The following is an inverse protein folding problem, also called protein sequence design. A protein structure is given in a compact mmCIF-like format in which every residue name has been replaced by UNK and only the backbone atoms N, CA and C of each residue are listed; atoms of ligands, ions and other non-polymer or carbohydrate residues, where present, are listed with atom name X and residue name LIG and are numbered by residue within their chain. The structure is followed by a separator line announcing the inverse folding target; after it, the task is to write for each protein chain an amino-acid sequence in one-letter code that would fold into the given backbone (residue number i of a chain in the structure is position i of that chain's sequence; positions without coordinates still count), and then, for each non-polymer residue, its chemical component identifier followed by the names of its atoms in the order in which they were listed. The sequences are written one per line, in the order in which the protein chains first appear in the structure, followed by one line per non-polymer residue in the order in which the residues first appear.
data_IF_531970847282
#
_entry.id   IF_531970847282
#
_cell.length_a   1.000
_cell.length_b   1.000
_cell.length_c   1.000
_cell.angle_alpha   90.00
_cell.angle_beta   90.00
_cell.angle_gamma   90.00
#
_symmetry.space_group_name_H-M   'P 1'
#
loop_
_entity.id
_entity.type
_entity.pdbx_description
1 polymer ?
#
# COMPACT_ATOMS: atom_id res chain seq x y z
N UNK A 1 5.72 10.96 -17.10
CA UNK A 1 4.77 10.01 -16.82
C UNK A 1 4.53 10.58 -15.29
N UNK A 2 3.04 10.47 -14.80
CA UNK A 2 2.67 10.90 -13.36
C UNK A 2 2.70 9.78 -12.67
N UNK A 3 2.23 8.39 -12.98
CA UNK A 3 2.06 6.99 -12.79
C UNK A 3 3.36 7.01 -11.13
N UNK A 4 2.94 6.51 -10.26
CA UNK A 4 3.57 6.24 -9.11
C UNK A 4 3.73 4.25 -9.14
N UNK A 5 4.96 4.07 -8.86
CA UNK A 5 5.40 2.53 -8.74
C UNK A 5 5.84 2.63 -7.78
N UNK A 6 5.29 0.76 -7.82
CA UNK A 6 6.05 0.77 -6.04
C UNK A 6 7.50 0.27 -6.24
N UNK A 7 7.97 0.24 -5.30
CA UNK A 7 9.81 -0.29 -5.00
C UNK A 7 9.41 -1.66 -4.78
N UNK A 8 9.97 -2.23 -5.30
CA UNK A 8 9.98 -3.74 -5.18
C UNK A 8 11.01 -4.46 -4.39
N UNK A 9 12.06 -3.72 -3.16
CA UNK A 9 13.34 -4.06 -3.22
C UNK A 9 13.07 -3.44 -1.69
N UNK A 10 12.58 -2.52 -1.29
CA UNK A 10 12.22 -1.92 -0.03
C UNK A 10 12.11 -2.50 1.49
N UNK A 11 11.18 -3.78 0.93
CA UNK A 11 10.90 -4.66 2.27
C UNK A 11 11.61 -5.50 2.88
N UNK A 12 13.03 -5.68 2.27
CA UNK A 12 13.79 -6.83 2.61
C UNK A 12 14.61 -6.50 3.93
N UNK A 13 14.62 -5.59 4.63
CA UNK A 13 14.84 -4.88 5.54
C UNK A 13 13.87 -3.92 6.90
N UNK A 14 12.53 -4.00 6.51
CA UNK A 14 11.76 -3.11 7.37
C UNK A 14 10.96 -4.31 8.14
N UNK A 15 11.42 -3.42 8.85
CA UNK A 15 11.03 -4.18 10.49
C UNK A 15 9.13 -4.15 10.99
N UNK A 16 8.47 -3.88 10.09
CA UNK A 16 6.75 -3.86 10.15
C UNK A 16 6.56 -4.90 9.17
N UNK A 17 7.39 -5.27 8.39
CA UNK A 17 6.91 -6.51 7.46
C UNK A 17 7.62 -7.64 8.16
N UNK A 18 8.76 -7.79 8.34
CA UNK A 18 9.28 -9.13 9.26
C UNK A 18 8.09 -8.92 10.37
N UNK A 19 7.95 -7.77 11.26
CA UNK A 19 6.98 -8.35 12.45
C UNK A 19 5.29 -8.51 12.05
N UNK A 20 5.01 -8.74 10.86
CA UNK A 20 3.72 -8.63 10.12
C UNK A 20 3.96 -10.14 9.56
N UNK A 21 4.54 -10.66 8.88
CA UNK A 21 5.04 -12.17 8.57
C UNK A 21 5.21 -12.98 9.76
N UNK A 22 5.95 -12.60 11.07
CA UNK A 22 5.57 -13.30 12.29
C UNK A 22 4.75 -13.12 13.20
N UNK A 23 3.83 -12.95 13.33
CA UNK A 23 2.77 -12.16 13.87
C UNK A 23 0.80 -12.99 12.94
N UNK A 24 0.89 -12.09 11.93
CA UNK A 24 -0.20 -12.31 11.22
C UNK A 24 -1.00 -14.01 10.99
N UNK A 25 -1.94 -14.32 10.52
CA UNK A 25 -2.33 -15.63 10.49
C UNK A 25 -1.82 -15.45 8.65
N UNK A 26 -1.52 -16.76 8.43
CA UNK A 26 -1.03 -17.03 6.95
C UNK A 26 -2.21 -16.77 6.37
N UNK A 27 -3.31 -16.87 6.38
CA UNK A 27 -4.56 -16.46 5.79
C UNK A 27 -5.52 -15.53 6.20
N UNK A 28 -5.04 -14.65 6.81
CA UNK A 28 -5.16 -13.12 6.69
C UNK A 28 -5.59 -12.21 5.45
N UNK A 29 -6.58 -11.24 5.43
CA UNK A 29 -7.05 -10.71 4.04
C UNK A 29 -5.30 -9.72 3.70
N UNK A 30 -4.30 -9.69 4.91
CA UNK A 30 -3.70 -8.63 5.12
C UNK A 30 -2.54 -8.90 4.70
N UNK A 31 -1.66 -10.27 4.74
CA UNK A 31 -0.77 -11.47 4.22
C UNK A 31 -1.09 -11.76 2.84
N UNK A 32 -2.68 -12.18 2.55
CA UNK A 32 -3.21 -12.02 1.18
C UNK A 32 -2.68 -11.05 0.23
N UNK A 33 -3.39 -9.94 0.66
CA UNK A 33 -2.55 -8.23 0.16
C UNK A 33 -1.43 -8.39 -0.39
N UNK A 34 -0.71 -8.08 1.04
CA UNK A 34 0.75 -7.87 0.83
C UNK A 34 1.45 -9.21 -0.42
N UNK A 35 0.72 -10.28 -0.37
CA UNK A 35 1.71 -10.83 -1.03
C UNK A 35 1.13 -11.10 -2.58
N UNK A 36 -0.21 -10.76 -2.77
CA UNK A 36 -0.89 -10.68 -4.37
C UNK A 36 -0.75 -9.51 -4.45
N UNK A 37 -0.52 -8.40 -3.99
CA UNK A 37 -1.35 -7.09 -4.25
C UNK A 37 -0.31 -6.83 -6.00
N UNK A 38 0.58 -7.02 -6.35
CA UNK A 38 1.23 -6.73 -7.55
C UNK A 38 0.33 -7.38 -8.39
N UNK A 39 0.22 -8.49 -8.41
CA UNK A 39 -0.94 -9.39 -9.14
C UNK A 39 -2.33 -8.76 -9.34
N UNK A 40 -2.60 -8.40 -8.40
CA UNK A 40 -4.17 -8.20 -8.27
C UNK A 40 -4.66 -6.59 -8.92
N UNK A 41 -3.13 -5.84 -8.41
CA UNK A 41 -3.16 -4.20 -8.84
C UNK A 41 -1.67 -4.32 -9.05
N UNK A 42 -1.79 -4.59 -10.51
CA UNK A 42 -0.69 -3.46 -11.41
C UNK A 42 -0.16 -2.33 -11.35
N UNK A 43 0.95 -1.40 -11.27
CA UNK A 43 0.12 -0.32 -11.38
C UNK A 43 0.41 0.28 -12.55
N UNK A 44 0.48 -0.59 -13.64
CA UNK A 44 0.18 -0.10 -15.44
C UNK A 44 -1.02 -0.25 -15.62
N UNK A 45 -2.01 -1.13 -14.95
CA UNK A 45 -3.84 -1.02 -15.18
C UNK A 45 -3.95 0.23 -15.42
N UNK A 46 -3.58 0.75 -14.08
CA UNK A 46 -4.35 2.45 -13.73
C UNK A 46 -3.88 3.58 -15.22
N UNK A 47 -2.57 3.17 -15.67
CA UNK A 47 -2.17 4.17 -16.10
C UNK A 47 -2.89 5.20 -17.02
N UNK A 48 -3.58 5.08 -17.36
CA UNK A 48 -5.34 5.88 -18.08
C UNK A 48 -5.41 6.81 -17.26
N UNK A 49 -5.21 6.57 -16.28
CA UNK A 49 -5.92 7.53 -14.85
C UNK A 49 -5.26 8.74 -14.79
N UNK A 50 -3.51 8.59 -15.32
CA UNK A 50 -2.64 9.61 -15.50
C UNK A 50 -2.08 9.90 -16.37
N UNK A 51 -1.33 11.16 -16.30
CA UNK A 51 -0.32 12.08 -17.34
C UNK A 51 0.93 11.68 -18.01
N UNK A 52 1.54 12.59 -19.15
CA UNK A 52 2.65 12.19 -18.75
C UNK A 52 3.34 13.51 -18.35
N UNK A 53 2.84 14.50 -18.23
CA UNK A 53 3.88 15.49 -17.21
C UNK A 53 3.66 16.04 -15.82
N UNK A 54 4.40 16.03 -14.86
CA UNK A 54 4.14 16.85 -13.62
C UNK A 54 4.80 15.54 -12.57
N UNK A 55 4.70 15.82 -11.18
CA UNK A 55 5.32 14.68 -10.40
C UNK A 55 4.35 13.43 -10.46
N UNK A 56 5.56 12.19 -9.65
CA UNK A 56 4.64 11.21 -9.71
C UNK A 56 3.69 11.14 -8.62
N UNK A 57 2.54 10.47 -8.89
CA UNK A 57 1.99 10.26 -7.41
C UNK A 57 2.12 9.25 -6.59
N UNK A 58 1.13 9.01 -5.85
CA UNK A 58 1.13 7.58 -4.60
C UNK A 58 1.00 6.34 -6.18
N UNK A 59 1.85 5.25 -5.83
CA UNK A 59 1.54 3.94 -6.72
C UNK A 59 0.07 3.68 -6.14
N UNK A 60 -0.55 3.58 -7.49
CA UNK A 60 -2.83 3.26 -7.66
C UNK A 60 -2.67 1.99 -6.76
N UNK A 61 -1.52 1.05 -6.70
CA UNK A 61 -1.80 -0.16 -6.17
C UNK A 61 -1.52 0.08 -4.38
N UNK A 62 -1.29 1.04 -3.84
CA UNK A 62 -1.42 1.62 -2.55
C UNK A 62 -2.48 1.69 -2.31
N UNK A 63 -3.41 2.43 -2.88
CA UNK A 63 -4.70 3.76 -2.66
C UNK A 63 -5.75 1.95 -3.20
N UNK A 64 -5.23 1.28 -4.22
CA UNK A 64 -6.58 0.66 -4.82
C UNK A 64 -6.29 -0.66 -3.22
N UNK A 65 -5.56 -1.18 -2.93
CA UNK A 65 -5.29 -2.04 -1.30
C UNK A 65 -6.29 -1.08 -0.43
N UNK A 66 -5.74 -0.10 0.07
CA UNK A 66 -6.19 0.47 1.19
C UNK A 66 -7.84 1.32 0.37
N UNK A 67 -8.38 1.09 -0.06
CA UNK A 67 -9.73 1.14 -0.69
C UNK A 67 -10.43 -0.25 -0.21
N UNK A 68 -9.72 -1.58 -0.87
CA UNK A 68 -10.15 -2.44 -0.34
C UNK A 68 -10.35 -3.00 0.72
N UNK A 69 -9.37 -2.57 1.30
CA UNK A 69 -9.62 -2.73 3.08
C UNK A 69 -10.82 -2.13 3.41
N UNK A 70 -11.10 -1.04 3.40
CA UNK A 70 -12.27 0.03 3.67
C UNK A 70 -13.53 -0.15 3.13
N UNK A 71 -13.11 -1.07 2.03
CA UNK A 71 -14.52 -1.79 1.95
C UNK A 71 -14.98 -3.02 2.79
N UNK A 72 -13.98 -3.99 2.85
CA UNK A 72 -14.28 -4.99 3.59
C UNK A 72 -14.37 -4.80 4.97
N UNK A 73 -13.83 -3.66 5.56
CA UNK A 73 -13.97 -3.04 6.85
C UNK A 73 -15.17 -2.56 7.44
N UNK A 74 -16.57 -1.95 6.13
CA UNK A 74 -16.82 -0.50 6.07
C UNK A 74 -16.40 0.97 6.64
N UNK A 75 -15.62 1.05 6.27
CA UNK A 75 -15.13 2.09 7.15
C UNK A 75 -15.36 3.33 6.22
N UNK A 76 -16.02 4.55 6.80
CA UNK A 76 -15.51 5.89 5.90
C UNK A 76 -13.84 6.49 5.06
N UNK A 77 -13.87 7.05 4.83
CA UNK A 77 -12.87 7.54 4.17
C UNK A 77 -11.94 8.01 5.39
N UNK A 78 -12.35 8.76 6.32
CA UNK A 78 -11.35 9.22 7.45
C UNK A 78 -11.15 8.47 8.14
N UNK A 79 -11.70 6.83 8.38
CA UNK A 79 -11.55 5.86 8.91
C UNK A 79 -10.19 4.75 8.78
N UNK A 80 -10.51 5.47 7.61
CA UNK A 80 -9.35 4.27 6.25
C UNK A 80 -8.42 4.81 6.70
N UNK A 81 -7.99 6.73 6.27
CA UNK A 81 -6.96 7.30 5.89
C UNK A 81 -6.47 7.09 7.73
N UNK A 82 -6.97 7.06 8.66
CA UNK A 82 -6.61 6.77 10.16
C UNK A 82 -5.99 5.42 10.07
N UNK A 83 -6.73 4.47 9.53
CA UNK A 83 -5.89 3.13 9.89
C UNK A 83 -4.78 3.00 9.23
N UNK A 84 -5.13 3.14 7.76
CA UNK A 84 -3.73 3.34 7.09
C UNK A 84 -2.63 4.39 7.74
N UNK A 85 -2.70 5.52 8.34
CA UNK A 85 -1.70 6.07 9.14
C UNK A 85 -0.87 5.06 10.07
N UNK A 86 -1.85 4.59 10.83
CA UNK A 86 -1.36 4.13 12.30
C UNK A 86 -1.86 2.25 12.60
N UNK A 87 -2.37 1.74 11.42
CA UNK A 87 -2.51 0.54 12.04
C UNK A 87 -1.23 -0.09 10.82
N UNK A 88 -0.31 -0.63 11.56
CA UNK A 88 0.89 -1.64 11.10
C UNK A 88 0.39 -2.33 9.41
N UNK A 89 -1.09 -2.62 10.20
CA UNK A 89 -1.33 -4.12 9.18
C UNK A 89 -1.74 -3.95 7.83
N UNK A 90 -2.60 -2.77 7.59
CA UNK A 90 -2.72 -1.99 6.73
C UNK A 90 -1.55 -1.03 5.91
N UNK A 91 -0.76 -0.62 6.20
CA UNK A 91 0.98 -0.36 5.71
C UNK A 91 1.51 -1.53 5.03
N UNK A 92 1.65 -2.52 5.92
CA UNK A 92 2.43 -4.04 5.25
C UNK A 92 1.22 -4.68 4.00
N UNK A 93 -0.18 -4.65 4.36
CA UNK A 93 -0.65 -5.09 3.29
C UNK A 93 -0.63 -4.21 1.88
N UNK A 94 -0.71 -2.62 2.37
CA UNK A 94 -0.61 -1.81 1.40
C UNK A 94 1.28 -2.21 0.83
N UNK A 95 1.93 -2.84 0.95
CA UNK A 95 3.44 -2.63 0.33
C UNK A 95 3.86 -1.56 0.70
N UNK A 96 3.75 -0.40 1.79
CA UNK A 96 4.54 0.51 2.20
C UNK A 96 5.28 0.03 3.56
N UNK A 97 6.55 0.02 3.49
CA UNK A 97 7.14 -0.40 4.78
C UNK A 97 6.65 0.77 5.96
N UNK A 98 7.42 0.56 7.04
CA UNK A 98 7.36 1.29 8.26
C UNK A 98 7.40 2.76 8.03
N UNK A 99 8.02 3.45 9.18
CA UNK A 99 7.55 4.89 9.52
C UNK A 99 8.53 5.96 8.26
N UNK A 100 9.51 5.39 7.32
CA UNK A 100 10.14 5.89 6.48
C UNK A 100 9.45 6.51 5.56
N UNK A 101 9.07 7.95 5.48
CA UNK A 101 7.98 8.88 5.39
C UNK A 101 9.49 9.79 4.34
N UNK A 102 10.51 9.28 4.12
CA UNK A 102 11.45 9.97 3.82
C UNK A 102 10.87 9.79 2.09
N UNK A 103 10.21 9.20 1.85
CA UNK A 103 10.28 9.13 0.29
C UNK A 103 8.54 10.28 -0.22
N UNK A 104 8.16 9.99 1.13
CA UNK A 104 6.54 10.50 1.00
C UNK A 104 6.34 12.12 1.75
N UNK A 105 7.34 12.36 2.12
CA UNK A 105 7.40 13.85 2.91
C UNK A 105 7.14 14.98 2.07
N UNK A 106 6.94 14.96 0.82
CA UNK A 106 6.91 16.23 -0.34
C UNK A 106 5.27 15.47 -0.95
N UNK A 107 4.11 16.16 -0.35
CA UNK A 107 3.34 16.26 -1.79
C UNK A 107 3.03 17.96 -2.33
#
# INVERSE_FOLDING_TARGET
MTLGLSDRQDELFDEVVRFCDETLPERSIYVLLHRERDRLFPDESFADLFTDRGRRSVPPSVVAVVMVLQRLEGLSDREAVERYSFDARWRYAAGVGGYDSGGWRSF
#
